data_IF_103861439566
#
_entry.id   IF_103861439566
#
_cell.length_a   1.000
_cell.length_b   1.000
_cell.length_c   1.000
_cell.angle_alpha   90.00
_cell.angle_beta   90.00
_cell.angle_gamma   90.00
#
_symmetry.space_group_name_H-M   'P 1'
#
loop_
_entity.id
_entity.type
_entity.pdbx_description
1 polymer ?
#
# COMPACT_ATOMS: atom_id res chain seq x y z
N UNK A 1 9.07 8.09 -14.20
CA UNK A 1 8.45 7.85 -13.11
C UNK A 1 9.65 6.51 -12.43
N UNK A 2 10.03 6.66 -11.18
CA UNK A 2 11.29 5.24 -10.86
C UNK A 2 9.56 4.62 -10.21
N UNK A 3 9.13 3.24 -10.57
CA UNK A 3 9.00 2.18 -9.72
C UNK A 3 10.43 2.03 -8.80
N UNK A 4 9.83 2.30 -7.71
CA UNK A 4 10.88 1.96 -6.62
C UNK A 4 10.46 0.49 -6.31
N UNK A 5 11.43 -0.17 -6.84
CA UNK A 5 11.13 -1.72 -6.35
C UNK A 5 11.35 -1.59 -5.03
N UNK A 6 10.07 -2.97 -4.77
CA UNK A 6 9.67 -3.45 -3.39
C UNK A 6 10.64 -5.00 -3.71
N UNK A 7 11.63 -5.41 -2.84
CA UNK A 7 11.87 -6.72 -2.71
C UNK A 7 11.01 -8.23 -2.53
N UNK A 8 11.25 -9.00 -3.46
CA UNK A 8 10.38 -10.05 -2.76
C UNK A 8 9.92 -10.68 -1.54
N UNK A 9 11.34 -10.70 -0.82
CA UNK A 9 11.32 -10.77 0.75
C UNK A 9 10.41 -9.84 1.14
N UNK A 10 10.48 -8.92 0.95
CA UNK A 10 9.65 -7.43 2.12
C UNK A 10 8.44 -7.91 1.69
N UNK A 11 8.23 -7.86 0.09
CA UNK A 11 6.44 -8.69 0.11
C UNK A 11 5.96 -9.63 0.41
N UNK A 12 7.02 -10.64 0.94
CA UNK A 12 6.78 -11.97 1.27
C UNK A 12 5.89 -12.05 2.87
N UNK A 13 7.42 -10.64 3.59
CA UNK A 13 7.37 -10.27 5.13
C UNK A 13 5.79 -10.01 5.32
N UNK A 14 5.58 -8.88 4.68
CA UNK A 14 4.22 -8.07 4.55
C UNK A 14 2.86 -8.60 4.30
N UNK A 15 3.02 -9.91 3.14
CA UNK A 15 1.73 -10.44 3.34
C UNK A 15 1.65 -11.56 4.33
N UNK A 16 2.81 -12.23 4.87
CA UNK A 16 2.31 -12.68 5.78
C UNK A 16 2.08 -12.27 7.40
N UNK A 17 3.11 -11.55 7.63
CA UNK A 17 2.24 -10.55 8.58
C UNK A 17 0.55 -10.11 8.40
N UNK A 18 0.28 -9.45 7.51
CA UNK A 18 -1.25 -9.12 6.66
C UNK A 18 -2.18 -10.04 7.13
N UNK A 19 -1.55 -11.57 7.04
CA UNK A 19 -2.62 -12.85 7.37
C UNK A 19 -3.47 -12.75 5.36
N UNK A 20 -2.65 -12.46 4.64
CA UNK A 20 -3.01 -12.41 3.46
C UNK A 20 -4.60 -11.31 3.44
N UNK A 21 -4.74 -9.99 4.00
CA UNK A 21 -5.73 -9.77 4.58
C UNK A 21 -5.60 -7.97 4.03
N UNK A 22 -6.34 -6.94 3.37
CA UNK A 22 -5.71 -5.77 3.24
C UNK A 22 -6.04 -4.92 4.79
N UNK A 23 -4.97 -4.10 4.81
CA UNK A 23 -5.24 -3.59 5.98
C UNK A 23 -6.27 -2.42 6.25
N UNK A 24 -6.73 -2.18 5.77
CA UNK A 24 -7.94 -0.76 5.57
C UNK A 24 -9.64 -1.55 5.63
N UNK A 25 -9.73 -2.69 4.95
CA UNK A 25 -11.13 -3.05 4.97
C UNK A 25 -11.04 -4.82 5.55
N UNK A 26 -9.81 -4.81 5.88
CA UNK A 26 -9.64 -6.43 6.89
C UNK A 26 -10.20 -7.80 5.55
N UNK A 27 -10.43 -7.25 4.53
CA UNK A 27 -11.47 -8.00 3.16
C UNK A 27 -10.09 -9.27 3.03
N UNK A 28 -9.52 -10.74 3.48
CA UNK A 28 -9.29 -11.70 2.71
C UNK A 28 -8.72 -11.50 1.11
N UNK A 29 -8.03 -12.10 0.91
CA UNK A 29 -7.27 -11.77 -0.96
C UNK A 29 -8.38 -12.97 -1.83
N UNK A 30 -9.29 -13.78 -1.07
CA UNK A 30 -10.54 -14.50 -1.10
C UNK A 30 -11.52 -13.72 -2.09
N UNK A 31 -11.53 -12.70 -1.15
CA UNK A 31 -12.82 -11.59 -1.27
C UNK A 31 -12.82 -10.03 -2.19
N UNK A 32 -11.67 -10.17 -2.55
CA UNK A 32 -11.44 -8.97 -3.09
C UNK A 32 -11.05 -9.25 -4.83
N UNK A 33 -11.24 -7.92 -5.36
CA UNK A 33 -11.52 -8.05 -6.73
C UNK A 33 -9.87 -8.03 -7.24
N UNK A 34 -8.95 -8.96 -7.55
CA UNK A 34 -7.51 -8.94 -8.05
C UNK A 34 -6.43 -9.27 -6.59
N UNK A 35 -5.30 -9.13 -6.93
CA UNK A 35 -4.31 -9.60 -6.23
C UNK A 35 -4.37 -8.63 -4.81
N UNK A 36 -3.77 -8.82 -4.01
CA UNK A 36 -3.46 -7.52 -2.64
C UNK A 36 -2.33 -7.54 -3.05
N UNK A 37 -2.40 -5.60 -2.84
CA UNK A 37 -0.70 -5.17 -3.78
C UNK A 37 -0.39 -4.34 -2.34
N UNK A 38 1.01 -4.01 -2.46
CA UNK A 38 1.50 -3.08 -1.18
C UNK A 38 1.68 -1.78 -1.49
N UNK A 39 0.90 -1.42 -0.60
CA UNK A 39 0.64 0.17 -0.45
C UNK A 39 1.66 0.85 0.42
N UNK A 40 2.00 2.27 0.38
CA UNK A 40 2.25 3.02 1.54
C UNK A 40 0.91 3.46 2.32
N UNK A 41 1.59 3.79 3.81
CA UNK A 41 0.36 3.80 4.62
C UNK A 41 0.66 5.50 4.43
N UNK A 42 2.04 5.96 4.35
CA UNK A 42 2.18 7.28 4.23
C UNK A 42 2.55 7.46 2.58
N UNK A 43 2.37 8.34 1.64
CA UNK A 43 2.77 8.71 0.50
C UNK A 43 4.34 8.54 0.71
N UNK A 44 5.10 8.70 -0.12
CA UNK A 44 6.21 9.45 -0.49
C UNK A 44 6.36 11.27 -0.74
N UNK A 45 5.38 11.46 -1.10
CA UNK A 45 5.39 12.88 -1.43
C UNK A 45 4.86 14.00 0.04
N UNK A 46 4.31 13.19 0.95
CA UNK A 46 3.91 13.34 2.19
C UNK A 46 5.05 13.09 3.09
N UNK A 47 5.90 12.71 2.87
CA UNK A 47 7.60 12.27 3.52
C UNK A 47 7.62 10.69 3.77
N UNK A 48 6.62 9.89 3.76
CA UNK A 48 6.59 8.63 3.57
C UNK A 48 7.88 7.43 3.65
N UNK A 49 7.93 6.63 4.45
CA UNK A 49 9.64 5.93 4.07
C UNK A 49 8.97 4.70 3.12
N UNK A 50 10.20 3.84 2.77
CA UNK A 50 10.18 2.84 2.44
C UNK A 50 10.42 1.43 3.60
N UNK A 51 10.10 1.98 4.49
CA UNK A 51 10.98 1.05 5.49
C UNK A 51 9.07 0.10 5.73
N UNK A 52 9.29 -1.03 6.37
CA UNK A 52 8.31 -2.21 6.70
C UNK A 52 7.17 -1.51 7.52
N UNK A 53 7.03 -0.83 8.25
CA UNK A 53 6.60 0.01 9.02
C UNK A 53 5.13 0.83 8.56
N UNK A 54 6.00 1.26 7.21
CA UNK A 54 5.10 2.58 6.33
C UNK A 54 4.69 1.52 4.98
N UNK A 55 4.82 0.19 5.09
CA UNK A 55 4.43 -0.43 4.55
C UNK A 55 3.02 -1.55 4.20
N UNK A 56 1.85 -1.50 3.67
CA UNK A 56 0.81 -2.13 4.01
C UNK A 56 0.53 -3.19 2.40
N UNK A 57 -0.04 -4.73 2.82
CA UNK A 57 -0.74 -5.41 2.11
C UNK A 57 -2.54 -4.42 1.92
N UNK A 58 -2.83 -4.55 0.64
CA UNK A 58 -3.93 -3.29 0.44
C UNK A 58 -4.57 -3.86 -0.83
N UNK A 59 -6.02 -3.63 -0.73
CA UNK A 59 -6.77 -3.82 -2.24
C UNK A 59 -6.85 -2.91 -2.80
N UNK A 60 -6.93 -3.35 -4.54
CA UNK A 60 -6.87 -1.95 -5.45
C UNK A 60 -7.74 -0.72 -5.04
N UNK A 61 -9.06 -1.38 -4.76
CA UNK A 61 -10.10 -0.11 -4.28
C UNK A 61 -9.49 1.03 -3.30
N UNK A 62 -8.68 0.39 -2.53
CA UNK A 62 -8.32 1.26 -1.13
C UNK A 62 -6.70 1.57 -1.75
N UNK A 63 -6.19 1.55 -2.06
CA UNK A 63 -4.90 1.90 -2.76
C UNK A 63 -5.31 2.94 -4.15
N UNK A 64 -6.46 2.91 -4.68
CA UNK A 64 -6.80 4.38 -5.12
C UNK A 64 -7.56 5.18 -4.27
N UNK A 65 -7.72 5.32 -2.61
CA UNK A 65 -8.50 5.98 -2.08
C UNK A 65 -7.19 6.87 -1.52
N UNK A 66 -5.78 5.77 -0.98
CA UNK A 66 -4.90 6.54 -0.48
C UNK A 66 -4.37 7.93 -1.48
N UNK A 67 -4.05 7.03 -2.54
CA UNK A 67 -3.47 7.89 -3.47
C UNK A 67 -4.21 9.08 -3.67
N UNK A 68 -5.37 9.45 -3.92
CA UNK A 68 -6.43 10.39 -4.25
C UNK A 68 -6.11 11.31 -2.99
N UNK A 69 -6.39 10.87 -1.73
CA UNK A 69 -6.28 11.83 -0.66
C UNK A 69 -4.66 12.50 -0.67
N UNK A 70 -3.54 11.64 -0.83
CA UNK A 70 -1.71 12.28 -1.11
C UNK A 70 -1.70 13.01 -2.32
N UNK A 71 -2.31 12.62 -3.42
CA UNK A 71 -2.58 13.95 -4.60
C UNK A 71 -3.49 14.95 -4.22
N UNK A 72 -4.54 14.95 -3.85
CA UNK A 72 -5.45 16.30 -3.11
C UNK A 72 -5.10 17.35 -2.24
N UNK A 73 -3.70 16.59 -1.44
CA UNK A 73 -3.38 17.46 -0.31
C UNK A 73 -1.57 17.90 -1.30
N UNK A 74 -1.15 17.41 -2.16
CA UNK A 74 -0.29 18.14 -2.91
C UNK A 74 -0.62 19.52 -3.46
N UNK A 75 -0.89 20.61 -2.77
CA UNK A 75 -1.14 21.79 -3.54
C UNK A 75 0.33 22.01 -3.70
N UNK A 76 0.70 22.04 -4.80
CA UNK A 76 2.10 22.42 -5.18
C UNK A 76 1.92 24.17 -5.53
N UNK A 77 2.14 24.93 -4.50
CA UNK A 77 2.80 26.44 -4.87
C UNK A 77 4.03 26.24 -5.41
#
# INVERSE_FOLDING_TARGET
MSTRYISAEIRQQVQMQAGYRCGYCQADQRYVLGPLEIDRIIPVAAGGTHDEINLWLACRMWVYHSYRIATQQCNCD
#
